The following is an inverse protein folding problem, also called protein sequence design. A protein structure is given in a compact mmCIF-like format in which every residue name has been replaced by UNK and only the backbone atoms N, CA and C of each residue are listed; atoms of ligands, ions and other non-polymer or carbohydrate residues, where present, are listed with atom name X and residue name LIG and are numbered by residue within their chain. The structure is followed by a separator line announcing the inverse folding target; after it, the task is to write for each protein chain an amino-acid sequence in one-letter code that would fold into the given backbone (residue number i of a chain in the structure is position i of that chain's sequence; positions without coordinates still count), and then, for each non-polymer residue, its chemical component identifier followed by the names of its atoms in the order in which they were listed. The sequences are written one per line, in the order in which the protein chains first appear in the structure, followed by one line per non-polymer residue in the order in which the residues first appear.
data_IF_810421941124
#
_entry.id   IF_810421941124
#
_cell.length_a   1.000
_cell.length_b   1.000
_cell.length_c   1.000
_cell.angle_alpha   90.00
_cell.angle_beta   90.00
_cell.angle_gamma   90.00
#
_symmetry.space_group_name_H-M   'P 1'
#
loop_
_entity.id
_entity.type
_entity.pdbx_description
1 polymer ?
#
# COMPACT_ATOMS: atom_id res chain seq x y z
N UNK A 1 -11.08 -14.72 -15.67
CA UNK A 1 -12.26 -14.34 -15.16
C UNK A 1 -12.88 -15.39 -14.35
N UNK A 2 -13.16 -16.54 -14.17
CA UNK A 2 -13.97 -17.43 -13.17
C UNK A 2 -13.41 -16.66 -11.84
N UNK A 3 -12.30 -16.68 -11.49
CA UNK A 3 -11.50 -16.48 -10.40
C UNK A 3 -12.07 -15.37 -10.03
N UNK A 4 -12.47 -14.22 -10.67
CA UNK A 4 -12.80 -12.60 -10.01
C UNK A 4 -11.57 -11.57 -10.25
N UNK A 5 -10.28 -12.43 -10.34
CA UNK A 5 -9.41 -11.48 -10.34
C UNK A 5 -8.93 -10.19 -11.02
N UNK A 6 -9.51 -10.52 -12.27
CA UNK A 6 -9.65 -9.32 -13.28
C UNK A 6 -10.27 -7.89 -12.90
N UNK A 7 -11.44 -7.77 -11.68
CA UNK A 7 -12.04 -7.22 -10.96
C UNK A 7 -11.69 -6.85 -9.79
N UNK A 8 -11.02 -7.86 -9.48
CA UNK A 8 -10.77 -7.31 -7.77
C UNK A 8 -8.75 -7.36 -7.89
N UNK A 9 -8.04 -7.11 -8.58
CA UNK A 9 -6.35 -6.95 -8.64
C UNK A 9 -6.34 -5.92 -8.46
N UNK A 10 -6.15 -5.01 -7.60
CA UNK A 10 -6.20 -4.02 -7.46
C UNK A 10 -5.44 -3.22 -6.31
N UNK A 11 -5.07 -2.25 -5.75
CA UNK A 11 -3.98 -1.99 -4.64
C UNK A 11 -4.20 -0.04 -4.81
N UNK A 12 -5.22 -0.01 -3.39
CA UNK A 12 -4.93 2.18 -3.34
C UNK A 12 -3.46 2.33 -3.82
N UNK A 13 -3.40 3.13 -4.43
CA UNK A 13 -2.20 4.31 -4.51
C UNK A 13 -2.10 5.19 -4.32
N UNK A 14 -1.29 6.18 -4.15
CA UNK A 14 -1.11 7.67 -3.80
C UNK A 14 0.03 7.82 -4.77
N UNK A 15 0.24 8.96 -5.27
CA UNK A 15 1.40 9.05 -5.85
C UNK A 15 2.01 10.92 -5.77
N UNK A 16 2.94 10.83 -5.12
CA UNK A 16 3.81 12.42 -4.90
C UNK A 16 3.83 13.18 -5.95
N UNK A 17 3.40 14.12 -4.97
CA UNK A 17 3.15 15.50 -6.44
C UNK A 17 4.70 16.27 -6.74
N UNK A 18 5.82 16.02 -5.84
CA UNK A 18 6.95 16.52 -5.71
C UNK A 18 7.96 15.53 -6.63
N UNK A 19 8.47 14.25 -5.90
CA UNK A 19 9.52 13.31 -6.53
C UNK A 19 8.75 12.47 -7.36
N UNK A 20 7.41 12.53 -7.92
CA UNK A 20 6.53 11.58 -8.51
C UNK A 20 6.86 9.70 -8.01
N UNK A 21 7.26 9.86 -7.08
CA UNK A 21 7.07 8.22 -6.65
C UNK A 21 5.76 8.31 -5.97
N UNK A 22 5.61 6.84 -6.18
CA UNK A 22 4.07 5.90 -6.28
C UNK A 22 4.56 5.17 -5.14
N UNK A 23 3.75 5.54 -4.25
CA UNK A 23 3.29 3.93 -3.36
C UNK A 23 1.96 3.63 -2.72
N UNK A 24 1.54 2.76 -1.95
CA UNK A 24 0.57 2.11 -1.78
C UNK A 24 -0.35 2.70 -0.29
N UNK A 25 -0.98 2.53 -0.67
CA UNK A 25 -2.09 4.02 0.14
C UNK A 25 -2.01 2.95 1.38
N UNK A 26 -2.34 1.88 1.47
CA UNK A 26 -2.34 1.01 2.38
C UNK A 26 -1.10 0.15 3.63
N UNK A 27 -0.12 0.92 2.77
CA UNK A 27 1.04 0.78 3.50
C UNK A 27 1.82 1.91 3.95
N UNK A 28 1.39 3.22 3.70
CA UNK A 28 1.70 4.23 4.03
C UNK A 28 0.96 4.85 5.41
N UNK A 29 2.01 5.79 6.35
CA UNK A 29 1.00 5.97 7.66
C UNK A 29 1.35 7.45 7.89
N UNK A 30 0.24 8.18 8.57
CA UNK A 30 0.75 9.25 8.67
C UNK A 30 1.04 9.42 10.55
N UNK A 31 1.53 9.86 11.17
CA UNK A 31 1.90 10.03 12.19
C UNK A 31 1.89 11.81 12.78
N UNK A 32 1.08 12.00 13.02
CA UNK A 32 0.58 13.68 13.58
C UNK A 32 0.37 13.39 15.32
N UNK A 33 1.38 14.74 15.92
CA UNK A 33 0.78 15.28 17.31
C UNK A 33 -0.37 16.48 16.32
N UNK A 34 -1.57 16.38 17.70
CA UNK A 34 -2.50 17.45 17.36
C UNK A 34 -2.51 17.95 18.95
N UNK A 35 -2.67 19.22 18.46
CA UNK A 35 -3.05 19.87 19.84
C UNK A 35 -4.34 20.78 19.40
N UNK A 36 -5.45 20.83 20.77
CA UNK A 36 -6.73 21.84 20.33
C UNK A 36 -7.67 21.33 18.90
N UNK A 37 -7.45 20.12 18.14
CA UNK A 37 -7.62 19.86 17.04
C UNK A 37 -7.16 19.94 15.43
N UNK A 38 -5.67 20.61 15.99
CA UNK A 38 -4.96 20.94 15.16
C UNK A 38 -3.31 20.39 14.99
N UNK A 39 -2.78 20.01 13.71
CA UNK A 39 -1.50 19.17 13.71
C UNK A 39 -0.86 20.35 13.71
N UNK A 40 -0.05 19.95 14.87
CA UNK A 40 1.39 20.59 15.29
C UNK A 40 2.56 20.05 14.65
N UNK A 41 2.60 19.05 14.64
CA UNK A 41 3.58 18.14 13.88
C UNK A 41 3.42 17.00 12.89
N UNK A 42 3.35 16.35 12.21
CA UNK A 42 3.78 15.29 11.58
C UNK A 42 4.75 14.71 10.72
N UNK A 43 4.73 13.20 10.26
CA UNK A 43 5.54 12.28 9.37
C UNK A 43 5.00 11.58 9.06
N UNK A 44 5.65 10.95 7.58
CA UNK A 44 4.97 9.77 6.84
C UNK A 44 6.21 8.60 7.21
N UNK A 45 5.44 7.40 7.35
CA UNK A 45 6.30 6.33 7.17
C UNK A 45 5.88 5.34 5.85
N UNK A 46 6.41 4.08 6.14
CA UNK A 46 6.30 3.18 5.48
C UNK A 46 5.97 2.37 6.30
N UNK A 47 4.47 1.32 6.73
CA UNK A 47 4.83 -0.05 7.36
C UNK A 47 3.30 -0.44 7.69
N UNK A 48 3.59 -1.59 7.94
CA UNK A 48 2.23 -2.10 8.51
C UNK A 48 1.33 -1.65 9.42
N UNK A 49 1.67 -1.64 10.74
CA UNK A 49 1.16 -1.06 12.15
C UNK A 49 1.87 0.47 12.49
N UNK A 50 1.37 1.26 13.45
CA UNK A 50 1.68 1.84 14.04
C UNK A 50 3.56 1.54 14.78
N UNK A 51 3.55 0.17 15.05
CA UNK A 51 5.08 0.03 15.80
C UNK A 51 6.39 0.83 14.74
N UNK A 52 5.92 0.46 13.09
CA UNK A 52 6.62 1.10 12.00
C UNK A 52 7.24 2.79 12.51
N UNK A 53 6.55 3.87 13.34
CA UNK A 53 7.14 4.86 14.26
C UNK A 53 8.24 4.77 15.06
N UNK A 54 8.72 3.77 15.47
CA UNK A 54 9.86 3.43 16.93
C UNK A 54 10.50 3.33 15.60
N UNK A 55 10.87 2.75 14.46
CA UNK A 55 11.66 2.75 13.75
C UNK A 55 12.74 3.85 12.95
N UNK A 56 11.71 5.26 13.04
CA UNK A 56 12.02 6.76 12.52
C UNK A 56 13.81 7.01 12.68
N UNK A 57 13.67 7.70 11.88
CA UNK A 57 15.30 8.39 12.14
C UNK A 57 15.14 8.86 13.69
N UNK A 58 16.29 9.27 14.04
CA UNK A 58 17.24 9.44 15.42
C UNK A 58 16.61 11.19 15.23
N UNK A 59 16.77 12.07 14.38
CA UNK A 59 16.35 13.42 14.03
C UNK A 59 14.75 13.47 14.21
N UNK A 60 13.98 12.83 13.40
CA UNK A 60 12.58 12.56 13.22
C UNK A 60 12.13 12.50 14.58
N UNK A 61 12.61 11.58 15.46
CA UNK A 61 12.12 11.32 16.53
C UNK A 61 12.44 11.98 17.42
N UNK A 62 13.51 13.06 17.64
CA UNK A 62 14.08 13.93 18.77
C UNK A 62 13.20 15.12 18.64
N UNK A 63 12.86 15.45 17.20
CA UNK A 63 11.91 16.45 16.80
C UNK A 63 10.53 16.45 17.76
N UNK A 64 9.93 15.06 17.31
CA UNK A 64 8.51 14.55 18.05
C UNK A 64 8.61 14.94 19.22
N UNK A 65 9.79 14.33 19.54
CA UNK A 65 9.52 14.33 21.30
C UNK A 65 9.75 15.55 22.27
N UNK A 66 10.49 17.06 21.49
CA UNK A 66 10.66 18.10 21.63
C UNK A 66 9.59 18.67 21.71
N UNK A 67 8.40 18.38 20.71
CA UNK A 67 7.32 18.83 20.68
C UNK A 67 6.20 18.54 21.58
N UNK A 68 6.38 16.95 21.73
CA UNK A 68 5.14 16.54 22.74
C UNK A 68 5.54 16.61 24.24
N UNK A 69 7.16 16.47 24.69
CA UNK A 69 6.87 17.62 26.34
C UNK A 69 7.32 18.90 26.47
N UNK A 70 6.84 19.96 25.17
CA UNK A 70 6.62 21.34 24.99
C UNK A 70 4.94 21.47 25.52
N UNK A 71 4.30 20.32 25.02
CA UNK A 71 2.67 20.07 25.17
C UNK A 71 2.52 18.81 26.05
N UNK A 72 3.28 18.55 26.87
CA UNK A 72 2.91 18.12 27.96
C UNK A 72 1.72 18.34 28.94
N UNK A 73 1.44 19.45 29.32
CA UNK A 73 0.30 20.10 29.91
C UNK A 73 -0.74 20.03 29.51
N UNK A 74 -0.95 20.04 27.80
CA UNK A 74 -1.86 19.75 26.53
C UNK A 74 -2.27 18.30 26.56
N UNK A 75 -1.46 17.70 26.58
CA UNK A 75 -1.66 15.84 26.99
C UNK A 75 -2.77 15.68 28.35
N UNK A 76 -1.84 15.99 29.15
CA UNK A 76 -2.26 15.95 30.75
C UNK A 76 -3.83 16.46 31.17
N UNK A 77 -3.98 17.60 30.30
CA UNK A 77 -5.33 18.02 29.91
C UNK A 77 -6.45 17.49 29.21
N UNK A 78 -6.05 16.63 28.59
CA UNK A 78 -6.51 15.73 26.82
C UNK A 78 -6.96 16.43 26.23
N UNK A 79 -5.94 18.01 25.95
CA UNK A 79 -6.42 18.70 24.69
C UNK A 79 -5.08 18.53 23.70
N UNK A 80 -4.31 17.61 23.64
CA UNK A 80 -3.66 16.98 22.88
C UNK A 80 -3.39 15.39 23.05
N UNK A 81 -3.29 14.87 21.66
CA UNK A 81 -3.35 13.58 21.09
C UNK A 81 -2.21 13.08 19.73
N UNK A 82 -1.78 11.87 20.18
CA UNK A 82 -0.91 11.25 18.99
C UNK A 82 -2.11 10.78 18.24
N UNK A 83 -2.17 11.05 16.84
CA UNK A 83 -2.82 10.33 15.92
C UNK A 83 -1.56 9.61 15.05
N UNK A 84 -1.82 8.07 14.84
CA UNK A 84 -1.56 7.42 13.76
C UNK A 84 -2.41 6.73 12.84
N UNK A 85 -2.78 6.99 11.45
CA UNK A 85 -3.59 6.06 10.64
C UNK A 85 -2.78 5.68 9.45
N UNK A 86 -3.32 4.90 8.71
CA UNK A 86 -3.51 5.34 7.30
C UNK A 86 -3.56 6.47 6.09
N UNK A 87 -2.73 6.83 5.18
CA UNK A 87 -2.65 7.94 4.29
C UNK A 87 -4.31 7.89 3.82
N UNK A 88 -4.46 6.98 3.90
CA UNK A 88 -6.56 6.82 2.86
C UNK A 88 -7.09 7.34 4.51
N UNK A 89 -7.39 7.27 5.40
CA UNK A 89 -7.75 7.74 6.33
C UNK A 89 -7.48 9.41 7.06
N UNK A 90 -6.36 9.71 6.60
CA UNK A 90 -5.96 11.12 6.74
C UNK A 90 -7.45 12.14 7.33
N UNK A 91 -7.62 12.69 8.24
CA UNK A 91 -8.50 13.28 8.53
C UNK A 91 -8.51 14.46 7.47
N UNK A 92 -9.80 15.09 7.81
CA UNK A 92 -9.96 16.64 6.49
C UNK A 92 -9.14 17.77 7.21
N UNK A 93 -8.46 18.36 6.15
CA UNK A 93 -7.76 19.35 6.93
C UNK A 93 -6.33 19.17 7.16
N UNK A 94 -6.13 17.65 7.06
CA UNK A 94 -4.21 17.23 7.61
C UNK A 94 -3.88 16.71 6.08
N UNK A 95 -2.53 17.67 6.48
CA UNK A 95 -1.75 17.07 5.09
C UNK A 95 -1.03 15.32 5.37
N UNK A 96 -1.24 15.39 3.93
CA UNK A 96 -0.56 14.05 3.46
C UNK A 96 0.51 14.15 2.76
N UNK A 97 1.78 13.45 3.45
CA UNK A 97 2.80 13.96 3.24
C UNK A 97 3.68 12.80 2.77
N UNK A 98 4.69 12.91 2.01
CA UNK A 98 5.44 11.38 1.27
C UNK A 98 6.48 11.15 2.34
N UNK A 99 6.43 10.21 2.58
CA UNK A 99 7.90 9.28 3.20
C UNK A 99 9.01 9.85 3.02
N UNK A 100 9.34 10.29 1.19
CA UNK A 100 10.65 10.34 1.09
C UNK A 100 11.02 11.36 0.97
N UNK A 101 10.39 12.42 0.32
CA UNK A 101 10.65 14.21 0.45
C UNK A 101 9.58 15.05 0.84
N UNK A 102 8.53 14.30 1.88
CA UNK A 102 7.78 15.33 2.52
C UNK A 102 7.18 16.16 1.41
N UNK A 103 6.98 16.08 0.03
CA UNK A 103 5.56 16.47 -0.89
C UNK A 103 4.60 16.56 -0.35
N UNK A 104 3.69 16.61 -0.89
CA UNK A 104 2.43 16.25 -0.56
C UNK A 104 2.07 14.98 -1.27
N UNK A 105 1.20 14.10 -1.09
CA UNK A 105 0.69 13.17 -1.81
C UNK A 105 -0.87 13.10 -2.16
N UNK A 106 -1.46 12.51 -3.41
CA UNK A 106 -2.30 12.69 -3.83
C UNK A 106 -3.73 12.03 -3.32
N UNK A 107 -4.87 11.71 -3.05
CA UNK A 107 -5.50 11.16 -2.85
C UNK A 107 -5.42 9.51 -3.33
N UNK A 108 -5.92 8.51 -2.50
CA UNK A 108 -5.40 7.56 -2.86
C UNK A 108 -6.75 7.14 -3.84
N UNK A 109 -5.99 5.96 -5.02
CA UNK A 109 -6.54 6.08 -6.02
C UNK A 109 -6.45 4.18 -5.86
N UNK A 110 -7.59 4.02 -6.55
CA UNK A 110 -7.40 1.91 -6.89
C UNK A 110 -6.69 1.99 -8.33
N UNK A 111 -6.03 1.39 -8.20
CA UNK A 111 -5.00 0.98 -9.09
C UNK A 111 -4.80 -0.21 -9.75
N UNK A 112 -5.50 -1.04 -11.39
CA UNK A 112 -5.60 -2.24 -11.51
C UNK A 112 -4.02 -2.39 -12.41
N UNK A 113 -3.31 -3.35 -11.41
CA UNK A 113 -2.20 -4.02 -11.33
C UNK A 113 -1.90 -4.85 -12.48
N UNK A 114 -2.92 -5.28 -13.20
CA UNK A 114 -3.36 -6.00 -14.42
C UNK A 114 -3.03 -5.57 -16.06
N UNK A 115 -1.76 -6.29 -16.44
CA UNK A 115 -1.43 -5.10 -17.38
C UNK A 115 -2.60 -5.55 -18.88
N UNK A 116 -3.35 -4.95 -19.25
CA UNK A 116 -3.90 -5.25 -20.72
C UNK A 116 -3.00 -4.81 -21.92
N UNK A 117 -3.75 -6.13 -22.80
CA UNK A 117 -3.22 -6.75 -24.00
C UNK A 117 -4.60 -6.59 -25.13
N UNK A 118 -4.15 -6.53 -26.54
CA UNK A 118 -5.10 -7.07 -27.42
C UNK A 118 -4.57 -8.10 -28.01
N UNK A 119 -5.39 -9.14 -28.27
CA UNK A 119 -5.21 -10.42 -29.00
C UNK A 119 -5.80 -9.93 -30.35
N UNK A 120 -4.86 -10.38 -31.70
CA UNK A 120 -5.11 -9.69 -33.10
C UNK A 120 -4.55 -8.76 -33.45
N UNK A 121 -4.52 -8.41 -34.48
CA UNK A 121 -4.43 -7.21 -35.31
C UNK A 121 -4.91 -5.66 -35.08
N UNK A 122 -6.37 -6.32 -34.65
CA UNK A 122 -6.92 -4.70 -34.26
C UNK A 122 -7.20 -4.80 -32.72
N UNK A 123 -7.40 -3.20 -32.37
CA UNK A 123 -7.31 -2.98 -31.02
C UNK A 123 -8.74 -3.05 -30.66
N UNK A 124 -9.40 -3.64 -30.81
CA UNK A 124 -10.75 -3.26 -30.36
C UNK A 124 -11.45 -4.05 -28.83
N UNK A 125 -12.32 -3.53 -27.92
CA UNK A 125 -12.68 -3.81 -26.74
C UNK A 125 -13.05 -5.42 -26.78
N UNK A 126 -13.29 -6.07 -27.83
CA UNK A 126 -13.88 -8.16 -28.19
C UNK A 126 -12.24 -8.28 -27.58
N UNK A 127 -11.27 -7.74 -28.88
CA UNK A 127 -9.77 -8.52 -28.28
C UNK A 127 -9.10 -8.21 -26.87
N UNK A 128 -9.56 -7.00 -26.39
CA UNK A 128 -9.03 -7.20 -25.34
C UNK A 128 -8.52 -8.18 -23.62
N UNK A 129 -7.73 -8.39 -23.52
CA UNK A 129 -7.19 -9.31 -22.40
C UNK A 129 -6.09 -8.83 -21.49
N UNK A 130 -5.64 -9.95 -20.49
CA UNK A 130 -5.03 -9.69 -19.30
C UNK A 130 -3.77 -10.26 -19.26
N UNK A 131 -3.03 -9.93 -19.33
CA UNK A 131 -1.64 -10.64 -19.03
C UNK A 131 -1.86 -10.99 -17.46
N UNK A 132 -1.10 -12.14 -17.35
CA UNK A 132 -0.95 -12.46 -15.78
C UNK A 132 -0.32 -11.89 -15.11
N UNK A 133 -0.89 -11.57 -13.81
CA UNK A 133 -0.27 -10.56 -12.94
C UNK A 133 0.55 -11.29 -11.86
N UNK A 134 0.78 -13.18 -11.88
CA UNK A 134 1.52 -13.60 -11.23
C UNK A 134 1.38 -14.84 -11.15
N UNK A 135 2.12 -16.29 -10.53
CA UNK A 135 1.98 -17.63 -11.39
C UNK A 135 1.56 -18.44 -10.33
N UNK A 136 0.96 -18.04 -9.30
CA UNK A 136 0.53 -18.53 -8.29
C UNK A 136 -0.91 -19.24 -8.79
N UNK A 137 -1.65 -18.35 -9.49
CA UNK A 137 -3.16 -19.21 -10.22
C UNK A 137 -3.00 -20.15 -10.82
N UNK A 138 -1.78 -20.47 -11.72
CA UNK A 138 -1.58 -21.61 -12.89
C UNK A 138 -1.11 -22.73 -11.81
N UNK A 139 -0.27 -22.40 -10.54
CA UNK A 139 -0.11 -23.46 -9.77
C UNK A 139 -1.38 -24.08 -9.05
N UNK A 140 -2.45 -22.88 -8.12
CA UNK A 140 -3.74 -23.53 -7.98
C UNK A 140 -4.62 -24.48 -9.10
N UNK A 141 -4.57 -24.20 -9.93
CA UNK A 141 -5.74 -24.13 -11.24
C UNK A 141 -5.28 -25.92 -11.69
N UNK A 142 -3.72 -25.86 -11.88
CA UNK A 142 -2.52 -27.45 -11.97
C UNK A 142 -2.88 -28.52 -11.13
N UNK A 143 -2.90 -27.92 -9.74
CA UNK A 143 -2.60 -28.60 -8.60
C UNK A 143 -3.14 -30.37 -8.58
N UNK A 144 -4.81 -30.22 -9.38
CA UNK A 144 -5.34 -31.46 -9.17
C UNK A 144 -4.45 -32.54 -10.38
N UNK A 145 -4.34 -31.85 -11.32
CA UNK A 145 -3.67 -32.13 -12.74
C UNK A 145 -1.85 -33.25 -12.43
N UNK A 146 -1.46 -32.05 -11.82
CA UNK A 146 -0.08 -32.90 -11.26
C UNK A 146 -0.34 -33.98 -10.05
N UNK A 147 -0.95 -33.60 -9.29
CA UNK A 147 -1.38 -34.70 -8.30
C UNK A 147 -1.67 -36.02 -8.89
N UNK A 148 -2.75 -35.99 -9.64
CA UNK A 148 -3.30 -37.29 -10.33
C UNK A 148 -2.16 -38.07 -11.44
N UNK A 149 -1.40 -37.03 -12.75
CA UNK A 149 -0.65 -37.76 -13.33
C UNK A 149 0.52 -37.58 -12.93
N UNK A 150 0.94 -37.77 -11.84
CA UNK A 150 2.24 -37.92 -11.03
C UNK A 150 2.35 -38.68 -9.51
N UNK A 151 0.84 -39.10 -9.25
CA UNK A 151 0.63 -40.09 -8.62
C UNK A 151 0.94 -40.37 -7.12
N UNK A 152 1.83 -38.88 -6.50
CA UNK A 152 2.35 -38.31 -5.41
C UNK A 152 1.12 -38.17 -4.39
N UNK A 153 1.25 -38.39 -3.18
CA UNK A 153 0.70 -38.17 -2.16
C UNK A 153 1.16 -36.67 -1.23
N UNK A 154 -0.15 -36.08 -0.83
CA UNK A 154 0.14 -35.00 0.06
C UNK A 154 0.83 -35.07 1.15
N UNK A 155 2.03 -34.98 2.01
CA UNK A 155 1.87 -33.27 1.13
C UNK A 155 3.20 -33.65 0.06
N UNK A 156 3.18 -32.36 -1.04
CA UNK A 156 4.14 -32.51 -1.74
C UNK A 156 4.11 -31.05 -2.77
N UNK A 157 5.25 -30.52 -2.94
CA UNK A 157 5.23 -29.19 -3.68
C UNK A 157 5.39 -28.75 -4.97
N UNK A 158 4.39 -27.96 -5.28
CA UNK A 158 4.43 -27.47 -7.25
C UNK A 158 5.25 -26.37 -6.90
N UNK A 159 6.53 -26.28 -8.10
CA UNK A 159 6.88 -25.14 -8.07
C UNK A 159 6.60 -24.47 -10.21
N UNK A 160 6.70 -23.33 -10.05
CA UNK A 160 6.35 -22.87 -11.42
C UNK A 160 7.68 -21.82 -11.64
N UNK A 161 7.95 -22.01 -13.06
CA UNK A 161 8.88 -20.73 -13.64
C UNK A 161 7.91 -19.60 -14.65
N UNK A 162 8.18 -18.78 -14.45
CA UNK A 162 7.30 -18.12 -15.55
C UNK A 162 7.24 -16.83 -15.69
N UNK A 163 6.87 -15.46 -16.83
CA UNK A 163 7.00 -14.45 -16.64
C UNK A 163 5.36 -14.06 -15.73
N UNK A 164 5.41 -13.17 -15.16
CA UNK A 164 4.52 -12.31 -14.47
C UNK A 164 4.28 -10.99 -14.90
N UNK A 165 3.56 -9.92 -15.11
CA UNK A 165 3.38 -8.67 -15.98
C UNK A 165 2.17 -7.79 -14.99
N UNK A 166 2.85 -6.92 -14.37
CA UNK A 166 2.25 -5.97 -13.59
C UNK A 166 2.57 -4.36 -13.92
N UNK A 167 1.27 -3.82 -14.13
CA UNK A 167 1.65 -2.10 -14.62
C UNK A 167 2.28 -1.36 -13.46
#
# INVERSE_FOLDING_TARGET
QASGHEKCFTDPMVDCRECKRRFRADKVRMHYLVVDGKPVWHHAYEGDDPAGFDDISKSVRKSYDHLRNAHKADFDAGKATDLDCLVSQVPEGHARICPECGGELTEARLFNLMFKTFVGPAEDSAAMTYLRPETAQGIFVNFLSVLNSSRIKVPFGIAQIGKAFRN
#
